data_IF_295083914579
#
_entry.id   IF_295083914579
#
_cell.length_a   1.000
_cell.length_b   1.000
_cell.length_c   1.000
_cell.angle_alpha   90.00
_cell.angle_beta   90.00
_cell.angle_gamma   90.00
#
_symmetry.space_group_name_H-M   'P 1'
#
loop_
_entity.id
_entity.type
_entity.pdbx_description
1 polymer ?
#
# COMPACT_ATOMS: atom_id res chain seq x y z
N UNK A 1 10.61 -2.76 12.86
CA UNK A 1 9.47 -2.00 13.50
C UNK A 1 8.64 -1.89 11.52
N UNK A 2 9.22 -2.17 10.55
CA UNK A 2 8.09 -1.92 9.44
C UNK A 2 7.53 -3.70 9.33
N UNK A 3 8.47 -4.43 10.06
CA UNK A 3 7.50 -5.83 10.02
C UNK A 3 6.01 -6.16 9.89
N UNK A 4 5.13 -5.27 10.63
CA UNK A 4 3.71 -5.38 10.68
C UNK A 4 3.53 -4.70 9.10
N UNK A 5 3.86 -3.96 8.81
CA UNK A 5 3.51 -3.07 7.06
C UNK A 5 4.20 -3.76 5.98
N UNK A 6 5.20 -4.73 5.95
CA UNK A 6 5.60 -5.25 5.39
C UNK A 6 6.19 -6.74 5.14
N UNK A 7 5.66 -8.25 4.50
CA UNK A 7 6.43 -9.20 4.43
C UNK A 7 7.47 -9.14 4.89
N UNK A 8 8.55 -8.18 3.83
CA UNK A 8 10.31 -8.52 3.82
C UNK A 8 10.38 -6.95 4.56
N UNK A 9 12.10 -6.58 5.08
CA UNK A 9 12.50 -5.60 5.44
C UNK A 9 12.40 -4.67 3.95
N UNK A 10 11.71 -3.62 4.06
CA UNK A 10 11.41 -2.46 2.68
C UNK A 10 12.73 -1.61 2.34
N UNK A 11 12.82 -1.84 1.59
CA UNK A 11 13.84 -0.92 0.63
C UNK A 11 13.22 0.28 0.05
N UNK A 12 13.09 1.01 0.46
CA UNK A 12 11.86 2.54 0.27
C UNK A 12 13.02 3.82 0.36
N UNK A 13 12.91 5.18 -0.02
CA UNK A 13 12.87 5.93 0.47
C UNK A 13 13.07 6.72 2.18
N UNK A 14 14.16 6.91 2.63
CA UNK A 14 14.00 7.13 4.18
C UNK A 14 12.74 7.94 4.51
N UNK A 15 12.57 8.96 3.89
CA UNK A 15 11.61 10.39 3.95
C UNK A 15 9.95 9.43 3.44
N UNK A 16 9.80 7.83 2.98
CA UNK A 16 8.60 7.38 3.01
C UNK A 16 8.53 6.28 3.65
N UNK A 17 9.55 6.20 4.13
CA UNK A 17 9.89 5.17 5.34
C UNK A 17 9.26 5.89 6.88
N UNK A 18 10.25 6.99 7.05
CA UNK A 18 9.39 7.69 8.47
C UNK A 18 7.84 7.85 8.03
N UNK A 19 7.46 8.50 6.83
CA UNK A 19 6.19 9.10 6.72
C UNK A 19 5.16 7.71 7.15
N UNK A 20 5.38 6.48 6.60
CA UNK A 20 4.63 5.60 7.40
C UNK A 20 4.72 5.03 8.40
N UNK A 21 6.11 5.03 8.95
CA UNK A 21 5.95 5.06 10.28
C UNK A 21 5.61 5.61 11.60
N UNK A 22 5.26 7.35 11.61
CA UNK A 22 4.32 8.29 12.00
C UNK A 22 2.98 7.51 11.53
N UNK A 23 2.55 7.72 10.77
CA UNK A 23 1.34 7.25 10.66
C UNK A 23 0.73 5.99 11.34
N UNK A 24 1.59 4.81 11.12
CA UNK A 24 1.48 3.69 11.74
C UNK A 24 1.26 3.92 13.38
N UNK A 25 2.23 5.01 13.56
CA UNK A 25 2.47 4.88 15.23
C UNK A 25 1.05 6.05 15.89
N UNK A 26 0.67 6.87 14.43
CA UNK A 26 -0.35 8.25 15.41
C UNK A 26 -1.77 8.41 14.72
N UNK A 27 -1.77 7.60 13.51
CA UNK A 27 -2.76 7.33 12.19
C UNK A 27 -3.61 6.54 12.52
N UNK A 28 -3.52 5.35 13.16
CA UNK A 28 -4.48 4.55 13.15
C UNK A 28 -5.93 5.15 13.42
N UNK A 29 -5.81 6.13 15.28
CA UNK A 29 -7.17 6.22 15.52
C UNK A 29 -7.66 7.71 14.90
N UNK A 30 -7.42 8.27 14.03
CA UNK A 30 -7.68 9.60 13.34
C UNK A 30 -8.54 9.47 12.09
N UNK A 31 -9.53 10.10 12.29
CA UNK A 31 -10.62 10.07 11.72
C UNK A 31 -10.87 11.01 10.42
N UNK A 32 -11.19 10.56 9.31
CA UNK A 32 -11.22 10.78 8.03
C UNK A 32 -9.52 11.00 7.28
N UNK A 33 -9.04 10.45 8.20
CA UNK A 33 -7.19 10.02 7.41
C UNK A 33 -7.35 10.16 5.90
N UNK A 34 -6.15 10.84 5.56
CA UNK A 34 -5.96 10.66 3.60
C UNK A 34 -6.79 11.46 3.25
N UNK A 35 -8.15 11.47 3.72
CA UNK A 35 -9.00 12.19 2.97
C UNK A 35 -9.25 14.20 3.20
N UNK A 36 -9.08 14.42 5.05
CA UNK A 36 -8.71 15.37 4.97
C UNK A 36 -7.17 16.27 4.86
N UNK A 37 -7.32 17.59 4.65
CA UNK A 37 -6.15 17.76 4.72
C UNK A 37 -5.10 18.24 5.84
N UNK A 38 -5.98 18.58 7.21
CA UNK A 38 -5.21 18.60 8.12
C UNK A 38 -4.74 20.30 7.76
N UNK A 39 -3.53 20.87 8.66
CA UNK A 39 -3.16 21.89 8.50
C UNK A 39 -2.46 21.56 7.16
N UNK A 40 -2.68 22.51 5.97
CA UNK A 40 -2.34 22.44 4.74
C UNK A 40 -0.81 23.61 4.63
N UNK A 41 -0.58 24.77 5.41
CA UNK A 41 0.87 24.98 5.18
C UNK A 41 1.96 23.72 5.98
N UNK A 42 1.57 22.98 6.79
CA UNK A 42 2.19 22.16 7.42
C UNK A 42 2.39 20.83 6.20
N UNK A 43 1.51 20.40 5.79
CA UNK A 43 1.40 19.59 4.71
C UNK A 43 2.30 20.03 3.38
N UNK A 44 2.33 21.00 2.57
CA UNK A 44 3.06 21.40 1.67
C UNK A 44 4.64 21.86 2.26
N UNK A 45 4.50 22.17 3.21
CA UNK A 45 6.20 22.13 3.83
C UNK A 45 6.82 20.53 3.99
N UNK A 46 5.81 19.76 4.44
CA UNK A 46 6.01 18.14 4.42
C UNK A 46 6.69 17.69 2.86
N UNK A 47 5.28 18.07 1.94
CA UNK A 47 5.89 17.60 0.62
C UNK A 47 7.23 18.31 0.07
N UNK A 48 7.40 19.71 0.25
CA UNK A 48 8.69 20.42 -0.26
C UNK A 48 9.52 19.74 0.38
N UNK A 49 9.96 19.63 1.18
CA UNK A 49 10.84 18.56 2.26
C UNK A 49 11.20 17.95 1.72
N UNK A 50 10.15 17.05 1.13
CA UNK A 50 10.40 15.32 1.01
C UNK A 50 10.79 15.90 -1.20
N UNK A 51 10.31 16.62 -1.39
CA UNK A 51 10.65 16.58 -2.92
C UNK A 51 12.07 17.16 -2.94
N UNK A 52 12.53 18.11 -2.39
CA UNK A 52 13.85 18.72 -2.14
C UNK A 52 14.81 17.69 -2.35
N UNK A 53 14.66 16.39 -1.46
CA UNK A 53 15.81 15.74 -0.99
C UNK A 53 15.78 14.40 -2.49
N UNK A 54 14.38 14.09 -3.20
CA UNK A 54 14.22 13.37 -4.14
C UNK A 54 15.21 14.75 -5.49
N UNK A 55 14.90 15.24 -5.54
CA UNK A 55 15.24 16.47 -7.04
C UNK A 55 17.18 16.65 -6.44
N UNK A 56 17.58 16.78 -5.52
CA UNK A 56 18.61 16.70 -4.89
C UNK A 56 19.80 15.63 -4.61
N UNK A 57 19.04 14.48 -5.07
CA UNK A 57 19.37 12.76 -5.26
C UNK A 57 19.43 13.27 -6.87
N UNK A 58 18.53 13.24 -7.74
CA UNK A 58 18.10 13.07 -9.07
C UNK A 58 19.39 14.03 -9.89
N UNK A 59 19.87 15.36 -9.38
CA UNK A 59 21.19 15.84 -9.82
C UNK A 59 22.57 15.36 -9.14
N UNK A 60 22.79 14.06 -8.34
CA UNK A 60 23.71 13.80 -8.02
C UNK A 60 23.44 12.25 -7.50
N UNK A 61 24.10 11.42 -8.52
CA UNK A 61 23.63 9.51 -8.37
C UNK A 61 24.34 9.81 -7.25
N UNK A 62 25.27 10.59 -6.60
CA UNK A 62 26.12 10.07 -5.11
C UNK A 62 25.18 9.92 -4.22
N UNK A 63 24.26 10.82 -4.05
CA UNK A 63 23.20 11.33 -3.15
C UNK A 63 21.75 10.01 -3.29
N UNK A 64 22.22 9.25 -4.41
CA UNK A 64 20.49 8.35 -4.10
C UNK A 64 20.84 7.08 -3.00
N UNK A 65 22.24 7.32 -2.54
CA UNK A 65 22.13 5.99 -1.53
C UNK A 65 21.83 7.22 -0.11
N UNK A 66 22.17 8.20 -0.77
CA UNK A 66 21.44 8.82 1.12
C UNK A 66 20.60 8.97 1.43
N UNK A 67 19.56 8.98 0.06
CA UNK A 67 17.98 8.78 0.47
C UNK A 67 17.51 7.75 0.83
N UNK A 68 18.01 6.45 1.23
CA UNK A 68 18.00 5.01 1.86
C UNK A 68 18.33 5.42 3.41
N UNK A 69 19.36 6.58 3.51
CA UNK A 69 19.81 6.56 5.06
C UNK A 69 19.09 6.89 5.61
N UNK A 70 18.79 6.55 6.95
CA UNK A 70 17.89 7.73 8.30
C UNK A 70 17.45 8.86 8.21
N UNK A 71 16.63 8.91 7.41
CA UNK A 71 15.76 10.74 7.54
C UNK A 71 14.76 10.84 9.07
N UNK A 72 15.06 11.66 9.67
CA UNK A 72 14.51 11.73 11.02
C UNK A 72 13.27 12.91 9.78
N UNK A 73 12.71 12.28 10.89
CA UNK A 73 10.85 13.60 10.62
C UNK A 73 12.00 14.56 11.15
N UNK A 74 10.94 16.11 10.21
CA UNK A 74 11.30 17.70 11.06
C UNK A 74 10.47 17.48 11.94
N UNK A 75 11.36 17.56 13.27
CA UNK A 75 10.39 18.12 14.43
C UNK A 75 8.93 18.72 13.74
N UNK A 76 8.28 17.54 13.94
CA UNK A 76 6.72 18.17 13.80
C UNK A 76 6.49 18.41 15.82
N UNK A 77 6.18 19.43 15.73
CA UNK A 77 5.97 20.01 17.67
C UNK A 77 4.89 19.06 17.92
N UNK A 78 5.73 18.59 18.71
CA UNK A 78 4.44 17.30 19.96
C UNK A 78 3.03 17.92 19.90
N UNK A 79 3.00 19.34 20.40
CA UNK A 79 1.56 19.78 20.93
C UNK A 79 0.57 19.80 19.61
N UNK A 80 1.18 19.88 18.33
CA UNK A 80 0.20 20.20 17.51
C UNK A 80 0.19 19.20 16.44
N UNK A 81 -0.93 18.11 16.67
CA UNK A 81 -0.84 17.22 15.93
C UNK A 81 -1.35 17.02 14.47
N UNK A 82 -0.10 16.80 13.52
CA UNK A 82 -0.17 17.31 12.17
C UNK A 82 -0.76 15.66 11.31
N UNK A 83 -1.31 14.78 12.00
CA UNK A 83 -1.44 13.56 11.48
C UNK A 83 -1.95 13.62 10.17
N UNK A 84 -3.16 14.52 9.90
CA UNK A 84 -3.66 14.54 8.48
C UNK A 84 -2.80 15.62 7.87
N UNK A 85 -2.01 16.22 7.90
CA UNK A 85 -1.41 16.96 7.18
C UNK A 85 0.18 15.82 6.49
N UNK A 86 0.47 15.35 7.54
CA UNK A 86 1.58 13.63 7.04
C UNK A 86 0.87 12.84 6.73
N UNK A 87 -0.12 12.30 6.56
CA UNK A 87 -1.10 12.04 5.56
C UNK A 87 -1.01 12.25 3.99
N UNK A 88 -1.70 13.40 4.14
CA UNK A 88 -1.48 14.28 2.97
C UNK A 88 -0.43 14.54 2.24
N UNK A 89 0.70 14.87 2.73
CA UNK A 89 2.09 14.81 2.27
C UNK A 89 2.55 13.95 1.73
N UNK A 90 1.92 12.45 2.55
CA UNK A 90 2.40 11.02 2.09
C UNK A 90 1.53 10.95 0.79
N UNK A 91 0.13 11.37 0.71
CA UNK A 91 -0.87 11.36 -0.58
C UNK A 91 -0.93 11.93 -1.85
N UNK A 92 0.04 13.36 -1.64
CA UNK A 92 0.56 14.05 -2.47
C UNK A 92 2.03 13.65 -2.87
N UNK A 93 3.15 12.93 -2.50
CA UNK A 93 4.35 12.18 -2.72
C UNK A 93 3.65 11.27 -3.53
N UNK A 94 3.00 10.02 -3.28
CA UNK A 94 2.13 9.16 -4.06
C UNK A 94 1.96 9.40 -5.38
N UNK A 95 0.90 10.60 -5.47
CA UNK A 95 0.33 10.92 -6.65
C UNK A 95 1.53 11.65 -7.84
N UNK A 96 2.72 11.67 -7.00
CA UNK A 96 4.01 12.35 -7.85
C UNK A 96 4.57 11.37 -8.31
N UNK A 97 4.63 9.94 -8.73
CA UNK A 97 5.15 9.20 -8.78
C UNK A 97 4.63 8.79 -10.27
N UNK A 98 5.79 8.46 -11.20
CA UNK A 98 5.25 8.46 -12.58
C UNK A 98 4.54 7.30 -13.22
N UNK A 99 5.01 6.69 -11.95
CA UNK A 99 4.58 5.21 -12.70
C UNK A 99 3.49 4.74 -11.73
N UNK A 100 3.22 5.39 -11.01
CA UNK A 100 2.13 5.29 -9.46
C UNK A 100 2.40 4.43 -8.61
N UNK A 101 1.48 3.82 -7.93
CA UNK A 101 2.08 2.73 -6.49
C UNK A 101 2.24 1.25 -7.29
N UNK A 102 1.69 1.07 -8.28
CA UNK A 102 2.25 -0.50 -9.33
C UNK A 102 3.12 -0.42 -9.72
N UNK A 103 3.63 0.63 -10.22
CA UNK A 103 4.86 0.85 -10.85
C UNK A 103 4.52 0.24 -12.33
N UNK A 104 3.57 -0.40 -12.48
CA UNK A 104 3.38 -1.84 -14.14
C UNK A 104 2.07 -1.52 -14.34
N UNK A 105 1.92 -1.07 -15.41
CA UNK A 105 0.69 -1.02 -15.96
C UNK A 105 0.12 -2.71 -16.57
N UNK A 106 1.00 -3.12 -16.97
CA UNK A 106 0.38 -4.51 -17.14
C UNK A 106 -0.03 -4.99 -15.69
N UNK A 107 0.76 -4.55 -14.91
CA UNK A 107 0.36 -5.43 -13.11
C UNK A 107 -0.99 -5.14 -13.28
N UNK A 108 -1.42 -3.48 -12.95
CA UNK A 108 -2.59 -3.29 -13.03
C UNK A 108 -3.69 -3.94 -14.00
N UNK A 109 -3.68 -3.64 -15.50
CA UNK A 109 -4.45 -4.68 -15.56
C UNK A 109 -4.70 -6.13 -15.70
N UNK A 110 -3.55 -6.72 -15.28
CA UNK A 110 -4.30 -8.40 -14.79
C UNK A 110 -4.81 -8.01 -13.42
N UNK A 111 -5.13 -7.05 -12.41
CA UNK A 111 -5.27 -7.04 -11.12
C UNK A 111 -7.12 -6.77 -11.39
N UNK A 112 -7.23 -5.79 -12.35
CA UNK A 112 -8.32 -5.44 -13.11
C UNK A 112 -9.04 -6.54 -13.41
N UNK A 113 -8.46 -7.53 -14.42
CA UNK A 113 -8.66 -8.83 -15.07
C UNK A 113 -9.14 -9.55 -13.81
N UNK A 114 -8.78 -9.89 -12.86
CA UNK A 114 -8.84 -10.76 -11.68
C UNK A 114 -10.43 -10.45 -10.95
N UNK A 115 -10.40 -8.68 -10.75
CA UNK A 115 -11.54 -8.21 -10.63
C UNK A 115 -12.86 -8.68 -11.27
N UNK A 116 -12.80 -8.55 -12.53
CA UNK A 116 -14.13 -8.42 -13.59
C UNK A 116 -14.29 -10.04 -13.48
N UNK A 117 -13.07 -11.26 -13.87
CA UNK A 117 -12.86 -11.81 -14.47
C UNK A 117 -12.63 -13.46 -14.14
N UNK A 118 -12.71 -12.97 -13.10
CA UNK A 118 -12.13 -14.22 -11.68
C UNK A 118 -13.52 -15.42 -11.30
N UNK A 119 -13.31 -16.34 -12.21
CA UNK A 119 -14.15 -17.50 -12.18
C UNK A 119 -13.49 -18.79 -11.37
N UNK A 120 -13.64 -18.73 -10.33
CA UNK A 120 -13.00 -20.14 -9.82
C UNK A 120 -13.39 -21.38 -10.17
N UNK A 121 -13.18 -22.55 -10.51
CA UNK A 121 -13.75 -23.60 -11.38
C UNK A 121 -12.52 -24.77 -10.80
N UNK A 122 -13.74 -26.22 -10.20
CA UNK A 122 -13.93 -25.90 -8.85
C UNK A 122 -13.56 -26.01 -7.68
N UNK A 123 -13.55 -24.83 -6.74
CA UNK A 123 -12.96 -24.55 -5.73
C UNK A 123 -12.08 -25.70 -4.64
N UNK A 124 -13.16 -26.65 -4.86
CA UNK A 124 -12.79 -27.56 -3.59
C UNK A 124 -11.95 -28.27 -4.19
N UNK A 125 -10.71 -28.58 -5.13
CA UNK A 125 -9.84 -29.18 -5.27
C UNK A 125 -8.53 -28.32 -5.34
N UNK A 126 -8.30 -26.63 -4.71
CA UNK A 126 -7.73 -26.27 -4.37
C UNK A 126 -6.84 -26.09 -3.13
N UNK A 127 -5.40 -26.54 -3.39
CA UNK A 127 -5.14 -26.69 -1.89
C UNK A 127 -4.62 -25.27 -1.27
N UNK A 128 -5.75 -25.11 -0.24
CA UNK A 128 -5.00 -24.02 0.73
C UNK A 128 -3.77 -23.82 1.54
N UNK A 129 -2.74 -22.58 1.18
CA UNK A 129 -1.81 -22.73 1.94
C UNK A 129 -1.88 -22.67 3.63
N UNK A 130 -1.04 -23.15 4.21
CA UNK A 130 -1.46 -23.19 5.57
C UNK A 130 -1.13 -22.12 6.17
N UNK A 131 -0.19 -21.03 5.78
CA UNK A 131 -0.26 -19.60 6.48
C UNK A 131 -1.68 -18.63 6.04
N UNK A 132 -2.50 -19.64 5.33
CA UNK A 132 -3.70 -18.77 4.87
C UNK A 132 -4.63 -20.11 5.29
N UNK A 133 -4.61 -20.62 6.00
CA UNK A 133 -6.18 -22.01 5.94
C UNK A 133 -7.64 -21.32 6.49
N UNK A 134 -7.03 -19.80 6.99
CA UNK A 134 -8.37 -19.17 7.22
C UNK A 134 -9.13 -18.36 6.10
N UNK A 135 -8.62 -18.87 4.73
CA UNK A 135 -9.08 -18.42 3.35
C UNK A 135 -9.93 -19.21 2.61
N UNK A 136 -10.81 -19.40 2.35
CA UNK A 136 -11.91 -19.85 1.53
C UNK A 136 -10.80 -20.48 -0.01
N UNK A 137 -10.82 -21.76 -0.24
CA UNK A 137 -10.13 -22.73 -1.51
C UNK A 137 -10.22 -21.46 -2.70
N UNK A 138 -11.09 -20.67 -3.34
CA UNK A 138 -11.33 -19.56 -4.19
C UNK A 138 -10.44 -18.22 -3.61
N UNK A 139 -10.45 -17.65 -2.35
CA UNK A 139 -9.69 -16.92 -1.57
C UNK A 139 -8.36 -16.93 -1.86
N UNK A 140 -8.31 -18.24 -1.52
CA UNK A 140 -6.62 -18.53 -1.71
C UNK A 140 -5.88 -18.83 -2.74
N UNK A 141 -6.93 -18.89 -3.70
CA UNK A 141 -5.95 -19.34 -5.71
C UNK A 141 -5.90 -17.84 -5.91
N UNK A 142 -7.22 -16.82 -5.51
CA UNK A 142 -6.96 -15.97 -5.54
C UNK A 142 -6.10 -14.74 -5.33
N UNK A 143 -5.78 -14.77 -3.90
CA UNK A 143 -4.11 -14.14 -2.97
C UNK A 143 -2.65 -14.84 -3.57
N UNK A 144 -2.90 -16.42 -4.05
CA UNK A 144 -1.40 -16.74 -4.55
C UNK A 144 -1.38 -16.00 -6.08
N UNK A 145 -2.68 -15.86 -6.87
CA UNK A 145 -2.12 -15.06 -8.47
C UNK A 145 -2.02 -13.44 -8.16
N UNK A 146 -2.41 -12.97 -6.70
CA UNK A 146 -2.04 -11.60 -6.80
C UNK A 146 -0.61 -11.46 -6.30
N UNK A 147 -0.52 -12.56 -5.58
CA UNK A 147 1.26 -12.53 -5.04
C UNK A 147 2.30 -12.88 -6.41
N UNK A 148 2.06 -13.81 -7.27
CA UNK A 148 2.40 -14.37 -8.82
C UNK A 148 2.29 -12.99 -9.44
N UNK A 149 1.35 -12.57 -9.87
CA UNK A 149 1.89 -11.22 -10.47
C UNK A 149 1.92 -9.80 -9.64
N UNK A 150 2.05 -10.09 -8.08
CA UNK A 150 2.97 -8.86 -7.76
C UNK A 150 4.41 -8.99 -8.03
N UNK A 151 4.83 -10.33 -7.41
CA UNK A 151 6.71 -10.85 -7.51
C UNK A 151 7.18 -11.07 -8.92
N UNK A 152 6.23 -11.30 -9.63
CA UNK A 152 6.43 -11.12 -11.60
C UNK A 152 6.59 -9.97 -12.19
N UNK A 153 5.50 -8.75 -11.90
CA UNK A 153 5.61 -7.87 -12.71
C UNK A 153 5.89 -5.92 -11.90
N UNK A 154 6.44 -6.52 -10.39
CA UNK A 154 6.29 -5.30 -10.21
C UNK A 154 8.54 -5.45 -9.67
N UNK A 155 8.63 -4.25 -10.12
CA UNK A 155 10.36 -3.66 -9.61
C UNK A 155 10.74 -4.08 -7.86
N UNK A 156 11.36 -4.59 -7.63
CA UNK A 156 11.48 -4.86 -5.91
C UNK A 156 11.29 -3.41 -4.94
N UNK A 157 11.87 -2.25 -5.40
CA UNK A 157 11.55 -0.94 -4.59
C UNK A 157 10.21 -0.97 -4.98
N UNK A 158 9.59 -1.15 -6.08
CA UNK A 158 7.72 -0.94 -5.89
C UNK A 158 7.16 -2.16 -5.35
N UNK A 159 7.84 -3.37 -5.29
CA UNK A 159 6.93 -4.73 -4.36
C UNK A 159 6.92 -3.78 -2.83
N UNK A 160 8.24 -3.38 -2.68
CA UNK A 160 8.57 -2.83 -1.21
C UNK A 160 7.57 -1.48 -1.22
N UNK A 161 7.07 -0.71 -1.87
CA UNK A 161 6.15 0.29 -1.54
C UNK A 161 4.74 0.16 -1.77
N UNK A 162 4.58 -1.22 -2.91
CA UNK A 162 3.24 -1.61 -2.90
C UNK A 162 3.02 -1.86 -1.35
N UNK A 163 4.08 -2.65 -0.86
CA UNK A 163 3.62 -3.93 0.72
C UNK A 163 3.46 -2.68 1.53
N UNK A 164 4.49 -1.79 1.65
CA UNK A 164 4.31 -0.52 3.00
C UNK A 164 2.84 0.54 2.97
N UNK A 165 2.79 0.36 1.81
CA UNK A 165 1.55 0.92 1.65
C UNK A 165 0.32 0.53 2.21
N UNK A 166 -0.04 -0.45 1.38
CA UNK A 166 -1.37 -1.66 1.46
C UNK A 166 -1.34 -1.94 2.89
N UNK A 167 0.20 -2.60 3.39
CA UNK A 167 0.20 -2.22 5.07
C UNK A 167 -0.18 -1.43 5.68
N UNK A 168 0.01 -0.47 5.67
CA UNK A 168 -0.60 0.54 6.32
C UNK A 168 -1.87 0.78 6.44
N UNK A 169 -2.77 0.56 4.98
CA UNK A 169 -4.25 0.89 5.22
C UNK A 169 -4.90 -0.55 5.49
N UNK A 170 -4.52 -1.45 5.44
CA UNK A 170 -4.62 -2.56 5.96
C UNK A 170 -4.99 -2.81 7.60
N UNK A 171 -4.05 -2.05 7.95
CA UNK A 171 -4.02 -1.37 9.48
C UNK A 171 -4.95 -0.58 9.50
N UNK A 172 -4.74 0.69 9.17
CA UNK A 172 -6.15 1.48 9.22
C UNK A 172 -7.90 1.15 9.03
N UNK A 173 -7.94 -0.18 8.31
CA UNK A 173 -9.20 -0.61 8.09
C UNK A 173 -9.52 -1.42 9.41
N UNK A 174 -8.51 -1.98 9.87
CA UNK A 174 -8.89 -3.08 11.25
C UNK A 174 -8.93 -2.07 12.47
N UNK A 175 -8.71 -0.65 12.72
CA UNK A 175 -8.43 0.03 14.25
C UNK A 175 -9.93 0.06 14.84
N UNK A 176 -10.82 0.16 13.73
CA UNK A 176 -12.20 0.56 14.37
C UNK A 176 -13.05 -0.78 14.82
N UNK A 177 -12.37 -2.18 14.18
CA UNK A 177 -12.69 -3.86 14.88
C UNK A 177 -12.01 -4.04 16.03
N UNK A 178 -11.21 -3.34 16.76
CA UNK A 178 -10.65 -3.82 17.66
C UNK A 178 -10.90 -3.44 19.13
N UNK A 179 -12.44 -2.99 19.03
CA UNK A 179 -13.04 -2.27 20.22
C UNK A 179 -14.07 -3.57 20.63
N UNK A 180 -14.24 -4.56 20.30
CA UNK A 180 -15.30 -5.45 20.82
C UNK A 180 -15.01 -7.73 20.48
N UNK A 181 -14.73 -7.75 20.92
CA UNK A 181 -14.34 -9.61 21.00
C UNK A 181 -13.18 -10.35 21.12
N UNK A 182 -12.13 -10.48 21.77
CA UNK A 182 -10.87 -11.40 21.46
C UNK A 182 -11.69 -13.03 21.23
N UNK A 183 -12.14 -12.96 20.15
CA UNK A 183 -12.66 -14.44 19.49
C UNK A 183 -13.54 -14.38 18.40
N UNK A 184 -14.11 -13.39 17.75
CA UNK A 184 -14.59 -13.33 16.49
C UNK A 184 -13.52 -13.13 15.81
N UNK A 185 -13.54 -14.09 14.41
CA UNK A 185 -13.50 -14.39 12.86
C UNK A 185 -12.72 -13.47 12.08
N UNK A 186 -11.69 -13.46 11.57
CA UNK A 186 -10.74 -12.25 10.72
C UNK A 186 -12.13 -11.55 9.90
N UNK A 187 -12.87 -10.12 10.79
CA UNK A 187 -13.67 -9.79 10.24
C UNK A 187 -13.56 -9.11 8.61
N UNK A 188 -14.59 -9.09 7.49
CA UNK A 188 -14.48 -8.78 6.40
C UNK A 188 -14.24 -7.05 6.82
N UNK A 189 -12.91 -6.89 5.79
CA UNK A 189 -12.61 -5.31 5.60
C UNK A 189 -13.61 -4.30 5.15
N UNK A 190 -13.81 -5.13 4.73
CA UNK A 190 -15.32 -4.42 3.57
C UNK A 190 -16.23 -3.71 4.90
N UNK A 191 -16.67 -4.34 6.33
CA UNK A 191 -17.28 -4.01 6.70
C UNK A 191 -17.16 -2.20 7.74
N UNK A 192 -15.77 -1.94 7.91
CA UNK A 192 -15.03 -0.87 7.98
C UNK A 192 -15.44 0.04 6.85
N UNK A 193 -16.19 1.68 7.79
CA UNK A 193 -16.65 2.46 7.23
C UNK A 193 -15.29 3.84 6.40
N UNK A 194 -13.99 3.05 6.77
CA UNK A 194 -12.65 3.69 5.85
C UNK A 194 -12.44 2.65 5.06
N UNK A 195 -12.81 1.49 4.94
CA UNK A 195 -12.36 0.55 3.59
C UNK A 195 -12.69 1.10 1.90
N UNK A 196 -14.32 1.71 2.05
CA UNK A 196 -14.55 2.92 1.03
C UNK A 196 -13.66 3.85 0.45
N UNK A 197 -13.51 4.68 1.46
CA UNK A 197 -13.09 5.36 1.24
C UNK A 197 -11.66 5.74 1.23
N UNK A 198 -10.86 4.87 1.35
CA UNK A 198 -9.41 4.42 1.43
C UNK A 198 -9.32 3.94 -0.13
N UNK A 199 -10.06 2.92 -0.55
CA UNK A 199 -10.00 2.59 -1.69
C UNK A 199 -10.18 4.07 -2.92
N UNK A 200 -11.46 4.50 -2.43
CA UNK A 200 -11.42 6.30 -3.36
C UNK A 200 -10.06 6.79 -3.03
N UNK A 201 -9.41 6.97 -2.17
CA UNK A 201 -8.26 7.72 -1.92
C UNK A 201 -7.36 7.14 -3.04
N UNK A 202 -6.92 6.25 -2.98
CA UNK A 202 -5.53 5.07 -3.35
C UNK A 202 -5.81 5.11 -4.84
N UNK A 203 -6.91 4.52 -4.95
CA UNK A 203 -7.43 4.16 -6.23
C UNK A 203 -6.90 4.58 -7.31
N UNK A 204 -6.74 5.78 -7.75
CA UNK A 204 -6.22 7.17 -8.80
C UNK A 204 -4.71 6.98 -8.80
N UNK A 205 -3.96 6.56 -7.55
CA UNK A 205 -3.02 6.84 -6.70
C UNK A 205 -2.20 5.32 -7.75
N UNK A 206 -2.85 4.47 -7.78
CA UNK A 206 -2.26 2.88 -8.04
C UNK A 206 -1.57 3.08 -9.63
N UNK A 207 -1.96 4.09 -10.42
CA UNK A 207 -1.29 4.34 -11.90
C UNK A 207 -0.95 5.51 -11.84
N UNK A 208 0.36 6.18 -11.78
CA UNK A 208 0.56 7.33 -11.80
C UNK A 208 0.22 8.08 -13.37
N UNK A 209 0.49 9.51 -13.66
CA UNK A 209 -0.05 9.72 -15.21
C UNK A 209 1.00 9.36 -16.12
N UNK A 210 1.84 8.58 -16.28
CA UNK A 210 2.42 7.84 -17.68
C UNK A 210 1.68 6.77 -17.85
N UNK A 211 1.07 6.21 -16.77
CA UNK A 211 0.31 4.61 -16.80
C UNK A 211 -1.20 5.11 -17.57
N UNK A 212 -1.74 5.69 -17.08
CA UNK A 212 -3.19 6.68 -17.36
C UNK A 212 -2.81 7.23 -18.91
N UNK A 213 -2.08 7.69 -19.46
CA UNK A 213 -1.65 8.12 -20.78
C UNK A 213 -2.31 6.79 -21.68
N UNK A 214 -2.14 5.48 -21.20
CA UNK A 214 -2.45 3.90 -22.44
C UNK A 214 -3.56 3.72 -22.67
N UNK A 215 -4.88 4.76 -22.06
CA UNK A 215 -6.75 4.39 -22.06
C UNK A 215 -6.97 5.49 -22.39
N UNK A 216 -6.98 5.57 -23.87
CA UNK A 216 -7.92 7.19 -24.65
C UNK A 216 -9.31 6.69 -24.52
N UNK A 217 -9.81 5.89 -24.20
CA UNK A 217 -11.26 5.53 -24.35
C UNK A 217 -11.94 5.45 -23.73
N UNK A 218 -11.78 5.25 -22.51
CA UNK A 218 -12.58 5.10 -20.87
C UNK A 218 -12.64 6.49 -20.82
N UNK A 219 -13.91 6.85 -20.21
CA UNK A 219 -14.10 8.09 -19.39
C UNK A 219 -13.72 8.20 -17.92
N UNK A 220 -13.64 9.49 -17.27
CA UNK A 220 -12.81 9.56 -16.34
C UNK A 220 -13.30 9.08 -15.08
N UNK A 221 -14.71 9.01 -14.92
CA UNK A 221 -15.27 8.13 -14.10
C UNK A 221 -15.82 6.93 -14.55
N UNK A 222 -15.54 6.54 -15.20
CA UNK A 222 -15.46 4.97 -15.37
C UNK A 222 -13.83 4.19 -14.70
N UNK A 223 -13.09 5.05 -15.23
CA UNK A 223 -11.55 4.99 -14.89
C UNK A 223 -11.37 5.15 -13.12
N UNK A 224 -11.71 5.86 -12.67
CA UNK A 224 -12.06 6.29 -11.45
C UNK A 224 -12.65 4.93 -10.55
N UNK A 225 -14.04 4.31 -11.04
CA UNK A 225 -14.85 3.37 -10.35
C UNK A 225 -13.89 2.13 -10.90
N UNK A 226 -13.02 1.65 -11.83
CA UNK A 226 -12.13 0.66 -11.89
C UNK A 226 -11.02 0.60 -11.08
N UNK A 227 -10.03 1.88 -10.96
CA UNK A 227 -9.14 2.53 -9.98
C UNK A 227 -10.05 1.99 -8.43
N UNK A 228 -10.76 2.30 -7.99
CA UNK A 228 -11.62 1.93 -6.38
C UNK A 228 -11.57 0.47 -6.80
N UNK A 229 -12.28 -0.40 -7.64
CA UNK A 229 -12.03 -1.21 -7.05
C UNK A 229 -10.80 -2.33 -7.56
N UNK A 230 -9.83 -1.83 -8.29
CA UNK A 230 -8.57 -2.76 -8.32
C UNK A 230 -7.55 -2.47 -6.73
N UNK A 231 -7.99 -1.31 -6.13
CA UNK A 231 -7.52 -0.75 -4.66
C UNK A 231 -8.59 -1.43 -3.65
N UNK A 232 -9.60 -1.72 -3.66
CA UNK A 232 -10.59 -2.76 -2.58
C UNK A 232 -10.16 -3.82 -3.30
N UNK A 233 -9.87 -4.60 -3.56
CA UNK A 233 -9.41 -6.02 -4.18
C UNK A 233 -8.04 -6.16 -3.49
N UNK A 234 -6.66 -5.10 -3.51
CA UNK A 234 -5.82 -5.29 -3.13
C UNK A 234 -5.81 -5.34 -1.58
N UNK A 235 -6.63 -4.31 -1.00
CA UNK A 235 -7.25 -4.05 0.48
C UNK A 235 -7.60 -5.48 0.97
N UNK A 236 -9.14 -5.68 0.65
CA UNK A 236 -9.69 -6.16 1.33
C UNK A 236 -8.60 -7.60 1.11
N UNK A 237 -7.94 -8.10 0.37
CA UNK A 237 -7.21 -9.45 0.36
C UNK A 237 -5.67 -8.94 0.86
N UNK A 238 -5.26 -8.08 1.65
CA UNK A 238 -4.05 -7.62 2.09
C UNK A 238 -3.56 -8.53 3.19
N UNK A 239 -4.45 -8.83 4.43
CA UNK A 239 -4.19 -9.36 4.88
C UNK A 239 -3.21 -11.06 4.54
N UNK A 240 -4.22 -11.67 3.66
CA UNK A 240 -3.85 -12.68 2.79
C UNK A 240 -2.30 -12.83 2.56
N UNK A 241 -2.61 -11.82 1.38
CA UNK A 241 -1.56 -11.39 0.43
C UNK A 241 0.29 -11.27 1.33
N UNK A 242 -0.38 -10.59 2.45
CA UNK A 242 1.05 -10.46 3.52
C UNK A 242 1.21 -11.62 4.07
N UNK A 243 0.96 -12.30 4.20
CA UNK A 243 1.21 -13.69 4.85
C UNK A 243 1.47 -14.40 4.15
N UNK A 244 1.14 -14.87 3.10
CA UNK A 244 1.19 -15.58 1.19
C UNK A 244 2.80 -15.39 0.65
N UNK A 245 3.30 -13.43 0.77
CA UNK A 245 4.16 -13.03 0.48
C UNK A 245 5.81 -13.60 1.28
N UNK A 246 5.04 -13.16 2.68
CA UNK A 246 6.16 -13.41 4.33
C UNK A 246 6.35 -15.02 4.01
N UNK A 247 5.53 -15.69 3.80
CA UNK A 247 5.84 -17.54 3.51
C UNK A 247 6.52 -17.76 2.74
N UNK A 248 6.37 -17.26 1.36
CA UNK A 248 7.06 -17.25 0.08
C UNK A 248 8.73 -16.70 0.46
N UNK A 249 8.96 -15.45 1.39
CA UNK A 249 10.34 -14.62 1.31
C UNK A 249 11.05 -15.19 2.49
N UNK A 250 10.27 -15.71 3.53
CA UNK A 250 10.80 -16.23 4.38
C UNK A 250 11.95 -17.56 4.17
N UNK A 251 12.51 -17.94 2.97
CA UNK A 251 13.46 -18.94 2.52
C UNK A 251 14.59 -18.00 1.96
N UNK A 252 14.26 -16.87 1.21
CA UNK A 252 15.56 -15.63 0.89
C UNK A 252 16.21 -14.95 1.91
N UNK A 253 15.93 -15.04 3.61
CA UNK A 253 17.14 -14.67 4.13
C UNK A 253 17.06 -15.08 5.26
N UNK A 254 17.08 -16.23 4.89
CA UNK A 254 17.84 -17.70 5.96
C UNK A 254 19.71 -18.20 5.41
N UNK A 255 19.83 -17.38 4.36
CA UNK A 255 21.05 -17.60 3.96
C UNK A 255 22.07 -16.28 4.21
N UNK A 256 21.97 -16.22 5.83
CA UNK A 256 23.09 -14.78 5.88
C UNK A 256 23.30 -14.91 7.18
N UNK A 257 23.00 -16.15 7.73
CA UNK A 257 23.70 -16.11 9.52
C UNK A 257 25.15 -17.73 9.06
N UNK A 258 26.11 -17.25 8.34
CA UNK A 258 27.38 -18.23 8.91
C UNK A 258 27.88 -17.16 10.16
#
# INVERSE_FOLDING_TARGET
>A
MLTELAPCPVQLPAYIVATLMFLHKYGLNTPEIFVQPGDLKVAIRLYEHFASQVLEAEKDESKISLTMRVVAMPQLREDSAPVLSVAWALRAVLAGLPNGILGSVRLYRILRAMYYHWTPNPSHLLRVPDCISEASPTTAARVQLICLALIALAPEMQLDLICAVFGLLSLLVNVETDAQDPGMELRDPVASPNFHELARVFGPLLLGARGQANDEGISAVEREIEEQRVAGLLLNNWHFIHRQLQHWTKERYVVGRE
#
